data_IF_168701655147
#
_entry.id   IF_168701655147
#
_cell.length_a   1.000
_cell.length_b   1.000
_cell.length_c   1.000
_cell.angle_alpha   90.00
_cell.angle_beta   90.00
_cell.angle_gamma   90.00
#
_symmetry.space_group_name_H-M   'P 1'
#
loop_
_entity.id
_entity.type
_entity.pdbx_description
1 polymer ?
#
# COMPACT_ATOMS: atom_id res chain seq x y z
N UNK A 1 10.06 8.30 -23.99
CA UNK A 1 10.66 7.33 -22.88
C UNK A 1 11.92 6.52 -22.66
N UNK A 2 12.48 6.56 -21.71
CA UNK A 2 13.98 6.14 -21.57
C UNK A 2 13.91 4.36 -21.17
N UNK A 3 12.50 3.83 -20.42
CA UNK A 3 12.49 2.64 -20.51
C UNK A 3 13.20 1.52 -21.25
N UNK A 4 14.14 1.00 -20.71
CA UNK A 4 14.41 -0.73 -21.38
C UNK A 4 13.00 -1.35 -20.63
N UNK A 5 12.49 -1.56 -22.09
CA UNK A 5 11.71 -3.00 -22.12
C UNK A 5 12.04 -4.23 -21.78
N UNK A 6 12.99 -4.72 -21.27
CA UNK A 6 13.58 -6.04 -21.00
C UNK A 6 14.46 -5.56 -19.58
N UNK A 7 13.81 -4.20 -19.37
CA UNK A 7 14.22 -4.18 -17.38
C UNK A 7 12.74 -3.42 -16.84
N UNK A 8 11.93 -3.41 -17.88
CA UNK A 8 10.44 -2.74 -17.08
C UNK A 8 9.27 -4.13 -17.22
N UNK A 9 9.59 -5.31 -17.90
CA UNK A 9 8.81 -6.22 -18.40
C UNK A 9 9.15 -7.16 -16.66
N UNK A 10 7.99 -6.97 -15.58
CA UNK A 10 8.52 -7.80 -15.10
C UNK A 10 7.50 -9.48 -14.59
N UNK A 11 7.26 -9.71 -16.22
CA UNK A 11 6.59 -11.08 -16.61
C UNK A 11 7.84 -11.92 -17.22
N UNK A 12 8.96 -11.52 -17.11
CA UNK A 12 10.17 -12.36 -17.54
C UNK A 12 10.36 -13.80 -16.84
N UNK A 13 10.67 -14.75 -17.18
CA UNK A 13 11.08 -15.92 -16.70
C UNK A 13 11.77 -15.80 -15.37
N UNK A 14 13.09 -14.90 -15.33
CA UNK A 14 13.92 -14.79 -14.75
C UNK A 14 13.61 -14.16 -13.40
N UNK A 15 12.62 -13.27 -13.23
CA UNK A 15 11.79 -12.57 -12.42
C UNK A 15 10.91 -13.60 -11.96
N UNK A 16 10.39 -14.75 -12.36
CA UNK A 16 9.10 -15.54 -11.71
C UNK A 16 9.99 -15.73 -9.97
N UNK A 17 10.75 -16.27 -9.54
CA UNK A 17 10.64 -16.64 -8.28
C UNK A 17 10.55 -14.91 -7.27
N UNK A 18 10.80 -14.12 -7.76
CA UNK A 18 10.51 -13.11 -7.03
C UNK A 18 9.51 -11.95 -7.25
N UNK A 19 9.07 -12.06 -8.34
CA UNK A 19 8.04 -10.63 -9.26
C UNK A 19 6.77 -10.99 -8.38
N UNK A 20 6.52 -11.41 -7.27
CA UNK A 20 5.34 -11.42 -6.36
C UNK A 20 5.52 -10.40 -4.97
N UNK A 21 6.42 -10.61 -4.89
CA UNK A 21 7.46 -9.85 -3.59
C UNK A 21 7.67 -8.46 -4.19
N UNK A 22 8.27 -8.52 -5.31
CA UNK A 22 8.72 -6.97 -6.42
C UNK A 22 7.08 -6.12 -6.29
N UNK A 23 6.13 -6.71 -6.46
CA UNK A 23 4.86 -6.19 -6.93
C UNK A 23 4.34 -5.43 -5.39
N UNK A 24 4.36 -6.78 -4.38
CA UNK A 24 3.67 -6.73 -2.99
C UNK A 24 4.84 -6.02 -2.73
N UNK A 25 6.09 -5.43 -2.90
CA UNK A 25 6.85 -4.14 -2.02
C UNK A 25 6.40 -2.88 -2.93
N UNK A 26 6.03 -3.21 -3.95
CA UNK A 26 5.51 -1.69 -4.60
C UNK A 26 4.25 -1.19 -4.25
N UNK A 27 3.46 -1.91 -3.78
CA UNK A 27 2.29 -1.72 -3.49
C UNK A 27 2.03 -1.30 -1.95
N UNK A 28 2.85 -2.12 -1.15
CA UNK A 28 3.33 -1.64 0.27
C UNK A 28 4.16 -0.11 0.15
N UNK A 29 4.67 0.15 -0.64
CA UNK A 29 5.47 1.31 -0.32
C UNK A 29 4.38 2.84 -0.80
N UNK A 30 3.45 1.80 -1.73
CA UNK A 30 2.33 3.18 -2.27
C UNK A 30 1.35 3.51 -0.77
N UNK A 31 0.88 2.28 -0.30
CA UNK A 31 -0.40 1.64 0.43
C UNK A 31 0.24 2.67 1.85
N UNK A 32 1.35 2.54 1.79
CA UNK A 32 1.91 3.15 3.25
C UNK A 32 2.42 4.81 3.26
N UNK A 33 2.59 5.30 2.17
CA UNK A 33 2.90 6.45 1.60
C UNK A 33 1.63 7.73 1.48
N UNK A 34 1.25 6.82 1.01
CA UNK A 34 -0.49 7.19 0.69
C UNK A 34 -1.44 7.65 1.94
N UNK A 35 -1.32 6.58 3.19
CA UNK A 35 -1.88 6.84 3.96
C UNK A 35 -1.19 7.86 5.01
N UNK A 36 0.33 8.05 4.92
CA UNK A 36 1.20 9.15 5.67
C UNK A 36 0.64 10.49 5.10
N UNK A 37 0.25 10.50 3.66
CA UNK A 37 0.01 11.87 3.13
C UNK A 37 -1.47 12.26 3.35
N UNK A 38 -1.99 11.25 3.43
CA UNK A 38 -3.32 12.15 3.66
C UNK A 38 -3.90 12.15 4.87
N UNK A 39 -3.62 11.40 6.09
CA UNK A 39 -4.33 10.75 7.34
C UNK A 39 -3.12 10.50 8.26
N UNK A 40 -1.80 11.19 7.93
CA UNK A 40 -0.52 10.94 9.11
C UNK A 40 -0.44 9.37 9.57
N UNK A 41 -1.38 8.26 8.69
CA UNK A 41 -1.56 7.15 9.14
C UNK A 41 -0.36 6.01 8.84
N UNK A 42 0.72 6.36 8.34
CA UNK A 42 2.00 6.32 7.83
C UNK A 42 2.78 4.63 8.38
N UNK A 43 3.30 3.78 7.64
CA UNK A 43 4.21 2.77 8.65
C UNK A 43 4.86 2.98 10.12
N UNK A 44 5.23 4.42 10.39
CA UNK A 44 5.86 4.57 11.61
C UNK A 44 5.34 5.12 12.50
N UNK A 45 3.70 6.11 12.41
CA UNK A 45 3.07 6.66 12.49
C UNK A 45 2.69 5.62 14.04
N UNK A 46 2.14 6.76 15.36
CA UNK A 46 1.53 5.72 16.67
C UNK A 46 0.50 5.13 16.14
N UNK A 47 0.01 5.42 15.27
CA UNK A 47 -1.53 4.32 14.83
C UNK A 47 -1.09 3.37 14.18
N UNK A 48 0.03 3.45 13.74
CA UNK A 48 -0.03 2.11 12.82
C UNK A 48 1.30 0.88 13.63
N UNK A 49 1.98 1.45 14.82
CA UNK A 49 2.59 1.06 16.21
C UNK A 49 1.52 0.72 16.78
N UNK A 50 0.29 0.93 17.60
CA UNK A 50 -0.69 0.97 17.88
C UNK A 50 -1.16 -0.46 18.03
N UNK A 51 -2.25 -0.27 16.16
CA UNK A 51 -2.81 -1.20 15.81
C UNK A 51 -2.09 -2.42 15.23
N UNK A 52 -1.07 -2.55 14.28
CA UNK A 52 -0.30 -3.36 13.74
C UNK A 52 1.21 -3.37 14.18
N UNK A 53 1.40 -3.66 15.71
CA UNK A 53 2.44 -3.97 16.27
C UNK A 53 4.14 -4.44 15.71
N UNK A 54 3.62 -5.44 14.76
CA UNK A 54 4.42 -5.96 14.20
C UNK A 54 4.69 -5.54 12.84
N UNK A 55 5.82 -5.95 12.58
CA UNK A 55 6.11 -5.75 11.10
C UNK A 55 5.66 -6.38 10.07
N UNK A 56 5.27 -7.80 10.24
CA UNK A 56 4.19 -8.28 9.52
C UNK A 56 2.63 -7.84 9.52
N UNK A 57 2.11 -7.48 9.90
CA UNK A 57 0.75 -6.83 10.43
C UNK A 57 0.93 -5.22 9.65
N UNK A 58 2.33 -4.34 9.35
CA UNK A 58 2.22 -3.52 8.85
C UNK A 58 2.50 -3.64 7.48
N UNK A 59 3.27 -4.73 7.31
CA UNK A 59 3.53 -4.91 5.61
C UNK A 59 2.22 -5.59 5.60
N UNK A 60 1.32 -6.31 5.85
CA UNK A 60 0.00 -7.02 4.95
C UNK A 60 -0.88 -5.55 4.69
N UNK A 61 -1.01 -5.13 6.10
CA UNK A 61 -2.07 -3.85 5.84
C UNK A 61 -1.65 -2.86 4.78
N UNK A 62 -0.65 -2.50 5.08
CA UNK A 62 -0.21 -1.33 3.69
C UNK A 62 -0.40 -2.02 2.37
N UNK A 63 0.23 -3.56 1.92
CA UNK A 63 0.16 -3.54 0.73
C UNK A 63 -1.24 -4.37 -0.16
N UNK A 64 -1.87 -4.60 1.21
CA UNK A 64 -3.33 -4.57 0.58
C UNK A 64 -4.02 -3.53 0.36
N UNK A 65 -3.94 -2.17 1.22
CA UNK A 65 -4.49 -1.03 1.32
C UNK A 65 -3.97 -0.55 -0.79
N UNK A 66 -2.44 -0.06 -0.77
CA UNK A 66 -1.86 -0.26 -2.02
C UNK A 66 -2.63 -0.85 -3.48
N UNK A 67 -2.91 -1.97 -3.56
CA UNK A 67 -3.39 -2.75 -4.32
C UNK A 67 -5.40 -2.02 -4.38
N UNK A 68 -6.05 -1.69 -3.41
CA UNK A 68 -7.12 -1.16 -3.38
C UNK A 68 -7.21 0.38 -3.76
N UNK A 69 -6.18 1.20 -3.50
CA UNK A 69 -6.30 2.42 -3.68
C UNK A 69 -5.63 2.54 -4.70
N UNK A 70 -6.84 3.00 -5.66
CA UNK A 70 -5.43 3.48 -6.79
C UNK A 70 -4.85 5.18 -7.10
N UNK A 71 -3.99 5.25 -7.88
CA UNK A 71 -3.01 6.48 -7.62
C UNK A 71 -4.08 7.73 -8.14
N UNK A 72 -4.09 8.73 -8.08
CA UNK A 72 -4.86 9.66 -8.60
C UNK A 72 -6.03 10.65 -7.89
N UNK A 73 -6.69 11.00 -8.62
CA UNK A 73 -8.22 11.63 -7.68
C UNK A 73 -9.02 10.48 -7.18
N UNK A 74 -9.05 9.51 -7.92
CA UNK A 74 -10.45 8.70 -7.48
C UNK A 74 -9.45 7.73 -5.81
N UNK A 75 -8.50 7.65 -5.67
CA UNK A 75 -7.70 7.33 -4.71
C UNK A 75 -7.44 8.35 -3.57
N UNK A 76 -7.99 9.55 -3.71
CA UNK A 76 -7.88 11.02 -3.05
C UNK A 76 -9.50 10.83 -2.28
N UNK A 77 -10.38 10.54 -3.60
CA UNK A 77 -11.99 10.23 -2.95
C UNK A 77 -12.02 9.24 -1.60
N UNK A 78 -11.21 8.12 -1.86
CA UNK A 78 -11.40 6.85 -1.23
C UNK A 78 -10.66 7.03 0.14
N UNK A 79 -9.47 7.64 -0.06
CA UNK A 79 -8.57 8.18 0.89
C UNK A 79 -9.53 9.17 2.22
N UNK A 80 -10.27 9.75 1.58
CA UNK A 80 -11.10 10.72 2.46
C UNK A 80 -12.17 10.52 3.17
N UNK A 81 -12.56 9.16 3.30
CA UNK A 81 -13.74 8.16 3.41
C UNK A 81 -12.65 7.93 4.86
N UNK A 82 -11.73 7.67 5.25
CA UNK A 82 -11.35 7.00 6.30
C UNK A 82 -11.24 8.07 7.41
N UNK A 83 -10.71 7.64 8.91
CA UNK A 83 -10.60 8.83 9.68
C UNK A 83 -9.39 8.42 10.77
N UNK A 84 -8.44 9.12 11.78
CA UNK A 84 -8.11 8.31 12.16
C UNK A 84 -7.96 7.72 13.58
N UNK A 85 -9.54 7.98 13.79
CA UNK A 85 -9.84 6.88 14.74
C UNK A 85 -10.12 5.62 14.41
N UNK A 86 -10.15 5.29 13.23
CA UNK A 86 -10.71 4.12 12.44
C UNK A 86 -9.46 2.96 12.64
N UNK A 87 -9.99 1.31 12.72
CA UNK A 87 -9.17 0.54 13.00
C UNK A 87 -8.62 -0.04 11.55
N UNK A 88 -7.61 -0.83 11.70
CA UNK A 88 -6.93 -1.26 10.78
C UNK A 88 -8.70 -2.40 9.30
N UNK A 89 -9.22 -2.80 10.41
CA UNK A 89 -9.96 -3.66 9.93
C UNK A 89 -11.33 -2.85 9.27
N UNK A 90 -11.83 -1.40 9.77
CA UNK A 90 -12.49 -0.71 9.34
C UNK A 90 -12.34 -0.08 8.47
N UNK A 91 -10.79 0.48 7.77
CA UNK A 91 -10.48 0.95 7.01
C UNK A 91 -10.01 0.08 5.79
N UNK A 92 -10.20 -1.18 5.73
CA UNK A 92 -9.87 -2.49 4.99
C UNK A 92 -11.57 -2.50 4.37
N UNK A 93 -12.52 -2.60 5.44
CA UNK A 93 -13.88 -2.66 5.11
C UNK A 93 -13.95 -1.11 3.59
N UNK A 94 -13.81 -0.19 4.00
CA UNK A 94 -14.23 1.07 3.40
C UNK A 94 -13.58 0.94 1.92
N UNK A 95 -12.72 0.31 1.88
CA UNK A 95 -11.73 -0.06 1.31
C UNK A 95 -12.14 -0.16 -0.57
N UNK A 96 -13.14 -1.46 -0.03
CA UNK A 96 -13.82 -2.19 -1.43
C UNK A 96 -14.65 -1.61 -2.26
#
# INVERSE_FOLDING_TARGET
SFGQKLVDDLSIPELAPVRQAFIDGAYFVYGHTAMQGSLGLGYQSEWAQTHLPTRRQRNSFYTRLGYRIPPGPEGAIRLGRFAPDMSPDEILRQGD
#
